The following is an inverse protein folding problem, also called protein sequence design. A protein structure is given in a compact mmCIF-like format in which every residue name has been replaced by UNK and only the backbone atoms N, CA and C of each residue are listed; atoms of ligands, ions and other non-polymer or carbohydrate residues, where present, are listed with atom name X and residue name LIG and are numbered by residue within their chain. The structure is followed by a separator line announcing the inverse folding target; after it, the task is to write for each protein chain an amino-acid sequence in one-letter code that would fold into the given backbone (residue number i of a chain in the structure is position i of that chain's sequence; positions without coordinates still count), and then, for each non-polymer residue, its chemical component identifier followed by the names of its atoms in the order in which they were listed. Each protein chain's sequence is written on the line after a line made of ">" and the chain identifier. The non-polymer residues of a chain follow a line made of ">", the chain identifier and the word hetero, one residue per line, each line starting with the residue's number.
data_IF_820448065305
#
_entry.id   IF_820448065305
#
_cell.length_a   1.000
_cell.length_b   1.000
_cell.length_c   1.000
_cell.angle_alpha   90.00
_cell.angle_beta   90.00
_cell.angle_gamma   90.00
#
_symmetry.space_group_name_H-M   'P 1'
#
loop_
_entity.id
_entity.type
_entity.pdbx_description
1 polymer ?
#
# COMPACT_ATOMS: atom_id res chain seq x y z
N UNK A 1 14.04 3.98 -8.55
CA UNK A 1 14.88 2.00 -8.61
C UNK A 1 13.64 1.11 -8.18
N UNK A 2 14.06 -0.09 -9.02
CA UNK A 2 13.25 -1.27 -9.02
C UNK A 2 13.71 -2.41 -8.52
N UNK A 3 14.27 -2.58 -7.46
CA UNK A 3 14.43 -4.30 -7.04
C UNK A 3 13.82 -4.75 -7.29
N UNK A 4 14.28 -6.28 -7.81
CA UNK A 4 13.43 -6.97 -8.46
C UNK A 4 14.33 -8.45 -8.41
N UNK A 5 13.20 -9.55 -7.45
CA UNK A 5 13.44 -10.75 -7.09
C UNK A 5 15.43 -10.75 -6.33
N UNK A 6 15.21 -9.39 -5.59
CA UNK A 6 16.33 -9.39 -4.76
C UNK A 6 16.38 -9.57 -3.19
N UNK A 7 17.75 -10.19 -2.75
CA UNK A 7 17.41 -10.45 -1.48
C UNK A 7 18.93 -9.70 -0.37
N UNK A 8 18.64 -9.57 0.90
CA UNK A 8 19.31 -8.61 1.54
C UNK A 8 19.46 -7.42 0.83
N UNK A 9 19.36 -6.40 0.32
CA UNK A 9 18.94 -5.06 0.33
C UNK A 9 18.99 -3.84 0.96
N UNK A 10 20.07 -3.28 0.94
CA UNK A 10 20.38 -1.79 1.36
C UNK A 10 20.09 -0.88 0.81
N UNK A 11 19.28 -0.16 1.76
CA UNK A 11 18.73 1.45 0.30
C UNK A 11 19.12 2.27 1.43
N UNK A 12 20.11 3.11 1.40
CA UNK A 12 20.23 4.03 3.06
C UNK A 12 20.77 5.54 1.99
N UNK A 13 20.16 6.36 2.77
CA UNK A 13 20.69 8.06 2.46
C UNK A 13 20.71 8.91 1.11
N UNK A 14 19.47 8.01 0.49
CA UNK A 14 19.68 8.67 -1.39
C UNK A 14 18.36 8.98 -1.29
N UNK A 15 18.54 10.38 -1.80
CA UNK A 15 17.57 11.44 -2.46
C UNK A 15 16.92 10.67 -4.24
N UNK A 16 15.76 10.41 -3.74
CA UNK A 16 14.65 10.25 -5.08
C UNK A 16 14.02 11.71 -5.03
N UNK A 17 13.81 11.92 -6.71
CA UNK A 17 12.91 12.72 -7.41
C UNK A 17 13.05 12.49 -8.76
N UNK A 18 11.40 11.97 -9.10
CA UNK A 18 11.11 10.98 -10.25
C UNK A 18 9.66 11.05 -10.12
N UNK A 19 9.07 10.98 -11.77
CA UNK A 19 8.02 11.07 -12.00
C UNK A 19 7.32 9.59 -12.58
N UNK A 20 7.73 8.65 -11.94
CA UNK A 20 7.15 7.19 -11.50
C UNK A 20 7.49 7.35 -9.94
N UNK A 21 7.14 5.54 -9.31
CA UNK A 21 7.95 5.05 -8.25
C UNK A 21 9.19 5.48 -7.51
N UNK A 22 9.29 6.45 -6.89
CA UNK A 22 10.59 6.07 -6.04
C UNK A 22 11.53 4.95 -5.91
N UNK A 23 10.92 3.98 -5.62
CA UNK A 23 11.05 2.63 -5.25
C UNK A 23 10.10 1.78 -5.30
N UNK A 24 10.17 0.55 -6.21
CA UNK A 24 9.30 -0.59 -6.69
C UNK A 24 9.82 -1.72 -6.42
N UNK A 25 9.57 -2.35 -5.13
CA UNK A 25 10.00 -3.62 -4.60
C UNK A 25 8.75 -4.54 -6.01
N UNK A 26 9.84 -5.31 -6.78
CA UNK A 26 8.74 -6.35 -7.39
C UNK A 26 9.88 -7.75 -7.06
N UNK A 27 9.27 -8.71 -7.64
CA UNK A 27 9.75 -10.27 -7.86
C UNK A 27 8.86 -11.31 -9.07
N UNK A 28 8.74 -10.03 -10.09
CA UNK A 28 8.46 -10.57 -11.39
C UNK A 28 6.93 -10.70 -11.73
N UNK A 29 6.98 -10.79 -12.77
CA UNK A 29 5.45 -10.76 -13.24
C UNK A 29 4.90 -12.77 -13.29
N UNK A 30 3.68 -12.85 -13.20
CA UNK A 30 3.01 -14.07 -13.17
C UNK A 30 3.73 -15.09 -13.68
N UNK A 31 4.19 -15.21 -15.12
CA UNK A 31 4.39 -16.37 -15.83
C UNK A 31 5.93 -16.21 -14.87
N UNK A 32 6.71 -15.54 -14.60
CA UNK A 32 8.73 -15.58 -14.33
C UNK A 32 8.04 -15.74 -12.60
N UNK A 33 7.26 -15.43 -12.15
CA UNK A 33 7.26 -15.48 -10.19
C UNK A 33 7.04 -17.34 -10.42
N UNK A 34 6.00 -17.31 -10.80
CA UNK A 34 5.26 -19.45 -10.96
C UNK A 34 7.08 -20.17 -11.52
N UNK A 35 7.73 -19.57 -12.75
CA UNK A 35 8.56 -20.50 -12.97
C UNK A 35 10.23 -20.35 -11.97
N UNK A 36 10.47 -19.07 -11.82
CA UNK A 36 11.72 -18.74 -10.69
C UNK A 36 11.50 -18.82 -9.40
N UNK A 37 10.35 -18.42 -8.86
CA UNK A 37 9.65 -18.24 -6.87
C UNK A 37 10.50 -17.57 -6.44
N UNK A 38 11.53 -16.35 -6.90
CA UNK A 38 12.50 -15.76 -5.98
C UNK A 38 11.53 -14.50 -5.96
N UNK A 39 11.09 -14.71 -4.53
CA UNK A 39 11.39 -13.18 -3.90
C UNK A 39 11.94 -12.06 -3.78
N UNK A 40 11.58 -11.42 -3.72
CA UNK A 40 12.18 -9.82 -3.12
C UNK A 40 12.20 -9.89 -1.28
N UNK A 41 12.89 -9.93 -1.01
CA UNK A 41 13.17 -10.29 0.35
C UNK A 41 14.29 -9.79 1.51
N UNK A 42 14.48 -8.96 2.60
CA UNK A 42 15.11 -8.63 3.46
C UNK A 42 15.84 -7.45 3.33
N UNK A 43 14.93 -6.48 2.95
CA UNK A 43 15.08 -5.23 2.46
C UNK A 43 15.16 -3.85 3.44
N UNK A 44 16.12 -3.38 3.86
CA UNK A 44 16.01 -2.30 4.56
C UNK A 44 16.61 -0.67 3.52
N UNK A 45 15.14 0.20 4.00
CA UNK A 45 14.92 1.53 2.93
C UNK A 45 15.33 2.20 4.40
N UNK A 46 16.45 2.84 4.74
CA UNK A 46 16.77 4.15 5.71
C UNK A 46 16.98 5.27 5.26
N UNK A 47 16.65 7.07 6.26
CA UNK A 47 17.32 7.53 6.26
C UNK A 47 17.06 8.47 4.48
N UNK A 48 16.24 7.62 3.82
CA UNK A 48 15.78 8.30 2.58
C UNK A 48 15.21 9.42 2.10
N UNK A 49 15.04 10.25 1.33
CA UNK A 49 13.65 11.33 1.00
C UNK A 49 13.32 11.01 -0.53
N UNK A 50 12.53 10.56 -0.74
CA UNK A 50 11.33 10.63 -1.83
C UNK A 50 10.41 11.62 -1.94
N UNK A 51 10.88 12.35 -3.24
CA UNK A 51 10.21 13.08 -3.72
C UNK A 51 9.25 13.17 -5.01
N UNK A 52 8.22 13.68 -5.13
CA UNK A 52 7.41 13.68 -6.48
C UNK A 52 7.06 12.81 -7.11
N UNK A 53 7.02 11.78 -6.51
CA UNK A 53 6.99 10.32 -7.39
C UNK A 53 5.61 9.53 -7.06
N UNK A 54 5.15 8.96 -8.03
CA UNK A 54 3.51 7.95 -7.92
C UNK A 54 3.59 7.22 -6.73
N UNK A 55 4.61 6.96 -6.07
CA UNK A 55 5.03 6.53 -4.78
C UNK A 55 6.11 6.51 -4.13
N UNK A 56 5.99 6.34 -3.16
CA UNK A 56 7.86 6.91 -1.94
C UNK A 56 8.29 5.61 -1.98
N UNK A 57 7.40 4.49 -1.60
CA UNK A 57 8.16 2.91 -1.37
C UNK A 57 6.23 1.98 -2.23
N UNK A 58 6.87 1.33 -3.51
CA UNK A 58 5.64 0.73 -3.86
C UNK A 58 6.52 -0.95 -3.63
N UNK A 59 5.03 -1.39 -3.74
CA UNK A 59 5.11 -3.13 -3.65
C UNK A 59 4.67 -4.02 -4.49
N UNK A 60 4.78 -3.92 -5.96
CA UNK A 60 4.14 -4.30 -6.84
C UNK A 60 4.37 -3.12 -8.13
N UNK A 61 3.40 -3.50 -8.78
CA UNK A 61 2.20 -4.34 -9.33
C UNK A 61 2.86 -5.97 -9.73
N UNK A 62 4.50 -6.38 -10.37
CA UNK A 62 4.81 -7.67 -10.59
C UNK A 62 5.34 -8.28 -9.14
N UNK A 63 4.58 -8.63 -8.64
CA UNK A 63 4.98 -8.95 -7.39
C UNK A 63 4.58 -10.64 -7.18
N UNK A 64 4.51 -11.19 -8.25
CA UNK A 64 4.50 -12.81 -8.09
C UNK A 64 4.91 -13.78 -7.53
N UNK A 65 6.51 -14.11 -7.25
CA UNK A 65 6.73 -14.46 -6.64
C UNK A 65 7.02 -13.93 -4.70
N UNK A 66 6.08 -12.95 -4.61
CA UNK A 66 6.31 -12.39 -3.17
C UNK A 66 7.18 -11.40 -2.77
N UNK A 67 7.18 -10.57 -1.70
CA UNK A 67 8.21 -9.60 -1.20
C UNK A 67 7.73 -9.84 0.41
N UNK A 68 8.62 -9.70 0.92
CA UNK A 68 8.73 -10.07 2.71
C UNK A 68 10.11 -9.56 2.94
N UNK A 69 9.80 -9.22 4.30
CA UNK A 69 10.86 -9.12 5.68
C UNK A 69 10.96 -7.72 4.68
N UNK A 70 10.36 -6.52 4.63
CA UNK A 70 10.78 -5.00 4.68
C UNK A 70 10.17 -4.30 5.35
N UNK A 71 11.76 -3.43 5.95
CA UNK A 71 12.09 -1.96 6.86
C UNK A 71 12.01 -0.70 6.10
N UNK A 72 11.04 -0.19 6.14
CA UNK A 72 11.34 1.29 5.81
C UNK A 72 11.11 2.17 7.09
N UNK A 73 12.26 2.76 7.19
CA UNK A 73 12.10 3.50 8.36
C UNK A 73 13.47 5.18 8.20
N UNK A 74 12.98 6.10 9.39
CA UNK A 74 13.87 7.59 9.13
C UNK A 74 13.35 8.25 7.93
N UNK A 75 12.60 8.20 7.05
CA UNK A 75 12.59 8.65 5.72
C UNK A 75 11.54 10.18 5.84
N UNK A 76 11.91 10.67 5.02
CA UNK A 76 10.75 11.62 4.36
C UNK A 76 10.30 11.66 3.17
N UNK A 77 8.80 12.11 2.82
CA UNK A 77 8.12 11.58 1.87
C UNK A 77 7.74 13.08 1.44
N UNK A 78 7.54 13.71 0.23
CA UNK A 78 7.33 14.89 -0.12
C UNK A 78 6.30 15.06 -1.53
N UNK A 79 5.25 15.37 -1.04
CA UNK A 79 4.75 15.26 -3.11
C UNK A 79 4.60 13.86 -3.15
N UNK A 80 4.85 13.19 -3.00
CA UNK A 80 4.38 12.12 -3.50
C UNK A 80 3.04 11.93 -3.59
N UNK A 81 2.39 10.83 -5.28
CA UNK A 81 1.10 10.20 -5.01
C UNK A 81 0.54 9.47 -3.80
N UNK A 82 1.78 9.12 -3.68
CA UNK A 82 1.42 7.77 -2.23
C UNK A 82 2.44 7.45 -1.05
N UNK A 83 2.50 7.73 -0.40
CA UNK A 83 3.40 7.27 0.87
C UNK A 83 3.80 5.56 0.68
N UNK A 84 3.09 4.65 1.37
CA UNK A 84 3.01 3.29 1.20
C UNK A 84 2.17 2.70 -0.04
N UNK A 85 2.52 2.44 -0.70
CA UNK A 85 1.94 2.39 -2.12
C UNK A 85 1.54 0.41 -2.33
N UNK A 86 0.90 -0.39 -1.89
CA UNK A 86 0.39 -1.77 -2.26
C UNK A 86 -0.54 -2.21 -3.94
N UNK A 87 0.15 -2.62 -4.59
CA UNK A 87 -0.44 -3.01 -6.08
C UNK A 87 -0.45 -4.73 -6.21
N UNK A 88 -1.26 -4.73 -5.86
CA UNK A 88 -1.54 -6.46 -5.64
C UNK A 88 -3.42 -6.48 -6.70
N UNK A 89 -3.48 -7.97 -7.05
CA UNK A 89 -5.15 -8.28 -7.62
C UNK A 89 -5.07 -9.79 -7.87
N UNK A 90 -5.83 -10.14 -8.36
CA UNK A 90 -6.72 -11.83 -8.36
C UNK A 90 -5.64 -11.76 -9.69
N UNK A 91 -4.69 -12.73 -9.68
CA UNK A 91 -3.81 -13.20 -11.21
C UNK A 91 -3.16 -13.22 -11.05
N UNK A 92 -2.33 -12.83 -9.61
CA UNK A 92 -0.76 -12.92 -9.12
C UNK A 92 -0.25 -13.65 -8.87
N UNK A 93 -0.82 -15.10 -8.58
CA UNK A 93 -0.67 -16.39 -7.92
C UNK A 93 -0.24 -16.45 -6.37
N UNK A 94 -0.65 -18.05 -5.80
CA UNK A 94 -0.76 -17.91 -4.32
C UNK A 94 1.02 -17.79 -3.71
N UNK A 95 1.64 -17.79 -4.43
CA UNK A 95 3.44 -17.18 -3.83
C UNK A 95 3.31 -15.54 -4.09
N UNK A 96 2.13 -14.87 -4.72
CA UNK A 96 1.78 -13.45 -4.22
C UNK A 96 1.95 -13.57 -2.87
N UNK A 97 2.56 -13.30 -1.99
CA UNK A 97 2.66 -13.14 -0.76
C UNK A 97 3.34 -11.97 -0.51
N UNK A 98 2.35 -10.88 -0.07
CA UNK A 98 3.38 -9.74 0.51
C UNK A 98 2.92 -9.83 1.93
N UNK A 99 4.33 -9.88 2.98
CA UNK A 99 4.40 -10.35 4.37
C UNK A 99 5.25 -9.62 5.15
N UNK A 100 5.51 -9.30 6.51
CA UNK A 100 6.22 -8.89 7.15
C UNK A 100 6.82 -7.19 6.56
N UNK A 101 5.75 -6.26 6.47
CA UNK A 101 5.84 -5.21 6.12
C UNK A 101 6.25 -4.24 7.68
N UNK A 102 7.28 -3.27 7.79
CA UNK A 102 7.25 -2.09 8.95
C UNK A 102 7.52 -0.94 7.73
N UNK A 103 7.03 0.04 7.91
CA UNK A 103 7.01 1.13 7.87
C UNK A 103 7.33 2.26 9.77
N UNK A 104 8.05 2.84 9.74
CA UNK A 104 8.55 3.47 11.09
C UNK A 104 9.08 4.80 11.08
N UNK A 105 9.26 5.39 11.91
CA UNK A 105 9.89 6.69 11.86
C UNK A 105 9.70 7.83 10.67
N UNK A 106 8.58 8.14 10.06
CA UNK A 106 8.54 8.60 8.46
C UNK A 106 7.70 9.98 8.81
N UNK A 107 8.32 11.28 8.47
CA UNK A 107 7.55 12.53 7.94
C UNK A 107 6.94 12.44 6.51
N UNK A 108 5.75 12.45 6.23
CA UNK A 108 5.16 13.28 4.92
C UNK A 108 4.85 14.04 4.86
N UNK A 109 5.08 15.22 3.63
CA UNK A 109 4.41 16.03 3.27
C UNK A 109 4.28 16.47 2.45
N UNK A 110 2.56 16.95 2.00
CA UNK A 110 2.13 16.97 0.24
C UNK A 110 1.92 15.67 0.01
N UNK A 111 1.88 14.61 0.55
CA UNK A 111 1.45 13.43 0.33
C UNK A 111 -0.13 13.10 -0.24
N UNK A 112 -0.20 12.76 -1.13
CA UNK A 112 -1.78 12.71 -1.44
C UNK A 112 -2.63 11.57 -0.89
N UNK A 113 -2.16 10.54 -0.90
CA UNK A 113 -2.20 9.22 0.07
C UNK A 113 -1.30 8.59 1.01
N UNK A 114 -1.43 8.95 2.26
CA UNK A 114 -0.43 8.25 3.07
C UNK A 114 0.17 7.11 2.93
N UNK A 115 -1.50 5.93 3.04
CA UNK A 115 -1.14 4.74 2.99
C UNK A 115 -2.69 4.02 1.68
N UNK A 116 -1.75 3.24 0.41
CA UNK A 116 -2.65 2.61 -0.02
C UNK A 116 -2.71 1.45 -0.08
N UNK A 117 -3.22 0.13 -0.34
CA UNK A 117 -3.45 -1.03 -0.61
C UNK A 117 -4.30 -1.13 -1.24
N UNK A 118 -4.26 -1.84 -2.39
CA UNK A 118 -5.19 -1.89 -3.19
C UNK A 118 -4.96 -4.02 -3.86
N UNK A 119 -5.88 -4.71 -3.50
CA UNK A 119 -5.99 -6.01 -4.17
C UNK A 119 -6.81 -5.78 -5.24
N UNK A 120 -6.81 -4.80 -6.17
CA UNK A 120 -8.09 -4.85 -7.42
C UNK A 120 -7.29 -3.90 -8.43
N UNK A 121 -5.67 -3.74 -8.55
CA UNK A 121 -4.91 -3.38 -9.44
C UNK A 121 -5.43 -3.33 -10.82
N UNK A 122 -5.78 -1.99 -11.45
CA UNK A 122 -6.05 -2.73 -12.74
C UNK A 122 -4.78 -2.52 -14.59
N UNK A 123 -4.25 -1.63 -13.79
CA UNK A 123 -2.97 -0.76 -14.84
C UNK A 123 -2.21 -2.04 -15.37
N UNK A 124 -1.10 -1.50 -16.11
CA UNK A 124 -0.29 -2.52 -16.93
C UNK A 124 -0.19 -4.08 -17.47
N UNK A 125 -1.43 -4.41 -17.34
CA UNK A 125 -1.80 -5.59 -17.97
C UNK A 125 -3.12 -5.57 -18.72
N UNK A 126 -3.12 -6.54 -19.26
CA UNK A 126 -4.31 -6.07 -20.52
C UNK A 126 -5.76 -6.98 -19.33
N UNK A 127 -5.19 -8.43 -18.94
CA UNK A 127 -6.24 -8.61 -18.08
C UNK A 127 -6.58 -7.78 -16.89
N UNK A 128 -5.85 -6.95 -16.28
CA UNK A 128 -6.00 -6.28 -15.13
C UNK A 128 -7.53 -5.34 -15.18
N UNK A 129 -7.92 -4.93 -16.27
CA UNK A 129 -9.66 -4.62 -16.68
C UNK A 129 -10.85 -5.77 -17.05
N UNK A 130 -10.49 -6.80 -16.54
CA UNK A 130 -11.30 -7.85 -16.47
C UNK A 130 -12.07 -7.84 -15.31
N UNK A 131 -14.02 -8.57 -15.55
CA UNK A 131 -14.58 -8.73 -14.33
C UNK A 131 -13.61 -9.45 -13.32
N UNK A 132 -12.86 -10.37 -13.35
CA UNK A 132 -12.40 -11.25 -12.55
C UNK A 132 -11.33 -10.28 -11.81
N UNK A 133 -11.07 -9.59 -12.26
CA UNK A 133 -9.67 -8.42 -11.40
C UNK A 133 -10.93 -7.61 -10.67
N UNK A 134 -11.75 -7.00 -11.50
CA UNK A 134 -12.55 -5.72 -11.22
C UNK A 134 -13.71 -6.31 -9.90
N UNK A 135 -13.78 -7.44 -9.65
CA UNK A 135 -15.16 -7.84 -8.92
C UNK A 135 -14.90 -7.75 -7.18
N UNK A 136 -16.09 -7.49 -6.67
CA UNK A 136 -15.78 -6.95 -5.40
C UNK A 136 -16.83 -8.42 -4.41
N UNK A 137 -17.44 -8.89 -5.75
CA UNK A 137 -17.92 -10.27 -4.60
C UNK A 137 -16.85 -11.19 -4.61
N UNK A 138 -16.83 -12.26 -3.32
CA UNK A 138 -15.85 -13.24 -3.17
C UNK A 138 -16.20 -14.39 -4.10
N UNK A 139 -14.54 -14.73 -4.75
CA UNK A 139 -14.39 -15.33 -5.55
C UNK A 139 -13.60 -16.97 -4.79
N UNK A 140 -13.66 -18.36 -5.58
CA UNK A 140 -12.97 -19.01 -5.18
C UNK A 140 -11.74 -18.99 -5.26
N UNK A 141 -10.58 -19.75 -3.58
CA UNK A 141 -9.38 -18.96 -3.71
C UNK A 141 -8.72 -20.49 -4.57
N UNK A 142 -7.97 -19.66 -5.12
CA UNK A 142 -7.29 -21.00 -6.34
C UNK A 142 -5.69 -20.30 -6.06
N UNK A 143 -5.03 -21.51 -6.88
CA UNK A 143 -3.72 -20.49 -7.54
C UNK A 143 -3.56 -19.06 -8.22
N UNK A 144 -4.04 -19.00 -8.16
CA UNK A 144 -4.05 -17.19 -8.99
C UNK A 144 -4.56 -16.57 -7.39
N UNK A 145 -4.77 -16.44 -6.45
CA UNK A 145 -5.25 -15.93 -5.28
C UNK A 145 -3.93 -15.28 -4.81
N UNK A 146 -3.51 -13.94 -4.88
CA UNK A 146 -2.79 -13.16 -3.98
C UNK A 146 -2.84 -13.15 -2.23
N UNK A 147 -2.13 -12.98 -1.47
CA UNK A 147 -2.21 -12.84 -0.16
C UNK A 147 -1.53 -11.71 0.25
N UNK A 148 -1.73 -10.87 1.20
CA UNK A 148 -1.36 -9.82 1.88
C UNK A 148 -1.65 -9.95 3.37
N UNK A 149 -0.40 -10.01 4.24
CA UNK A 149 -0.13 -10.43 5.95
C UNK A 149 -0.22 -9.49 7.04
N UNK A 150 0.79 -9.76 7.59
CA UNK A 150 1.16 -8.47 8.60
C UNK A 150 1.65 -7.27 8.06
N UNK A 151 1.09 -6.38 8.49
CA UNK A 151 1.87 -4.77 8.34
C UNK A 151 1.54 -4.11 9.29
N UNK A 152 2.62 -3.49 9.68
CA UNK A 152 2.89 -2.38 10.47
C UNK A 152 3.54 -0.82 10.51
N UNK A 153 2.32 0.39 10.29
CA UNK A 153 3.05 1.26 10.64
C UNK A 153 3.22 2.08 12.23
N UNK A 154 4.26 2.50 12.32
CA UNK A 154 4.30 2.93 13.55
C UNK A 154 5.31 4.22 13.87
N UNK A 155 4.38 5.45 14.27
CA UNK A 155 5.24 6.52 14.37
C UNK A 155 5.73 7.27 13.28
N UNK A 156 4.50 7.62 12.52
CA UNK A 156 4.26 8.17 11.45
C UNK A 156 3.15 9.68 11.13
N UNK A 157 4.08 10.51 10.86
CA UNK A 157 3.30 11.88 10.28
C UNK A 157 3.19 12.28 9.34
N UNK A 158 1.73 12.57 8.87
CA UNK A 158 1.99 12.38 6.98
C UNK A 158 0.73 14.19 7.75
N UNK A 159 1.51 15.42 6.70
CA UNK A 159 0.48 16.64 6.88
C UNK A 159 0.33 17.28 5.28
N UNK A 160 -0.36 18.16 5.48
CA UNK A 160 -0.61 18.63 4.16
C UNK A 160 -1.95 17.38 3.39
N UNK A 161 -1.70 16.49 3.67
CA UNK A 161 -2.58 15.27 2.47
C UNK A 161 -3.93 15.77 1.72
N UNK A 162 -4.32 14.93 0.72
CA UNK A 162 -5.12 15.62 -0.08
C UNK A 162 -6.39 14.60 -0.24
N UNK A 163 -6.41 13.59 -0.60
CA UNK A 163 -7.26 12.79 -1.01
C UNK A 163 -7.13 12.05 0.16
N UNK A 164 -6.96 11.04 0.77
CA UNK A 164 -7.30 10.49 2.00
C UNK A 164 -6.17 9.93 2.82
N UNK A 165 -6.72 9.54 3.71
CA UNK A 165 -5.74 9.15 5.08
C UNK A 165 -5.10 7.85 4.84
N UNK A 166 -5.86 6.95 4.67
CA UNK A 166 -5.56 5.81 4.43
C UNK A 166 -6.56 5.12 3.28
N UNK A 167 -6.53 4.14 2.35
CA UNK A 167 -7.01 3.48 1.56
C UNK A 167 -6.70 1.92 1.39
N UNK A 168 -7.30 1.19 2.21
CA UNK A 168 -6.89 -0.32 2.64
C UNK A 168 -8.23 -1.13 2.08
N UNK A 169 -8.14 -1.67 0.36
CA UNK A 169 -8.90 -2.49 -0.08
C UNK A 169 -8.46 -4.36 -0.30
N UNK A 170 -8.55 -5.27 0.78
CA UNK A 170 -8.21 -6.40 0.20
C UNK A 170 -9.03 -7.08 -0.42
N UNK A 171 -8.79 -8.36 -0.82
CA UNK A 171 -9.86 -9.23 -1.32
C UNK A 171 -10.89 -9.99 -0.18
N UNK A 172 -12.59 -9.85 -1.04
CA UNK A 172 -13.31 -10.52 0.10
C UNK A 172 -13.09 -12.17 0.58
N UNK A 173 -12.44 -12.47 -0.54
CA UNK A 173 -11.89 -14.56 -0.41
C UNK A 173 -10.75 -14.49 0.39
N UNK A 174 -9.87 -13.37 0.25
CA UNK A 174 -8.52 -13.58 0.87
C UNK A 174 -8.24 -12.00 1.54
N UNK A 175 -8.79 -11.74 2.45
CA UNK A 175 -8.68 -10.84 3.48
C UNK A 175 -7.28 -10.30 3.77
N UNK A 176 -6.90 -9.34 3.87
CA UNK A 176 -5.61 -8.65 4.16
C UNK A 176 -5.58 -9.23 6.18
N UNK A 177 -4.59 -10.25 6.20
CA UNK A 177 -4.06 -10.75 7.49
C UNK A 177 -4.18 -9.94 8.48
N UNK A 178 -3.73 -8.70 9.05
CA UNK A 178 -3.43 -8.09 9.82
C UNK A 178 -2.75 -7.03 9.20
N UNK A 179 -3.12 -5.57 9.84
CA UNK A 179 -2.98 -3.93 9.61
C UNK A 179 -2.33 -3.69 11.33
N UNK A 180 -1.46 -3.05 11.57
CA UNK A 180 -1.51 -2.09 13.04
C UNK A 180 -0.95 -1.11 12.25
N UNK A 181 -1.65 0.02 13.57
CA UNK A 181 -1.25 1.49 12.59
C UNK A 181 -1.08 2.05 14.26
N UNK A 182 -0.16 2.29 14.31
CA UNK A 182 0.17 3.09 16.06
C UNK A 182 1.10 4.31 16.08
N UNK A 183 0.51 5.38 17.12
CA UNK A 183 1.69 6.51 16.91
C UNK A 183 0.90 7.59 15.41
N UNK A 184 -0.22 7.67 14.82
CA UNK A 184 0.02 7.96 13.55
C UNK A 184 -0.84 9.28 13.56
N UNK A 185 -0.19 10.58 12.69
CA UNK A 185 -1.19 11.96 12.61
C UNK A 185 -1.51 12.01 11.44
N UNK A 186 -2.21 12.34 10.84
CA UNK A 186 -2.65 12.50 9.39
C UNK A 186 -3.73 13.86 9.31
N UNK A 187 -2.91 15.33 8.75
CA UNK A 187 -3.85 16.17 8.72
C UNK A 187 -3.76 16.44 7.32
N UNK A 188 -4.87 17.49 6.98
CA UNK A 188 -4.88 17.90 5.12
C UNK A 188 -4.85 19.40 5.11
N UNK A 189 -4.55 19.51 3.90
CA UNK A 189 -4.21 20.78 3.34
C UNK A 189 -5.63 21.72 2.81
N UNK A 190 -5.25 23.13 2.94
CA UNK A 190 -6.36 23.73 2.78
C UNK A 190 -6.72 23.91 1.61
N UNK A 191 -6.10 23.29 0.55
CA UNK A 191 -6.27 23.44 -1.06
C UNK A 191 -6.02 22.00 -1.84
N UNK A 192 -6.96 20.84 -1.26
CA UNK A 192 -6.85 19.71 -1.30
C UNK A 192 -7.03 19.42 -3.38
N UNK A 193 -6.27 18.61 -3.87
CA UNK A 193 -6.58 18.22 -5.45
C UNK A 193 -6.99 17.07 -4.76
N UNK A 194 -8.31 16.81 -5.99
CA UNK A 194 -9.37 15.62 -6.17
C UNK A 194 -8.61 14.98 -6.80
N UNK A 195 -8.17 13.40 -6.16
CA UNK A 195 -7.79 12.28 -6.94
C UNK A 195 -8.49 11.06 -6.26
N UNK A 196 -8.13 9.64 -7.58
CA UNK A 196 -8.65 8.63 -6.82
C UNK A 196 -7.66 8.17 -6.07
N UNK A 197 -8.18 7.52 -5.04
CA UNK A 197 -7.52 7.11 -3.76
C UNK A 197 -6.39 5.95 -4.19
N UNK A 198 -7.07 5.15 -5.23
CA UNK A 198 -6.47 3.98 -5.38
C UNK A 198 -6.51 3.59 -7.19
N UNK A 199 -6.07 2.81 -8.21
CA UNK A 199 -6.14 2.72 -9.61
C UNK A 199 -6.63 1.27 -9.43
N UNK A 200 -8.07 1.69 -9.33
CA UNK A 200 -8.93 0.29 -9.54
C UNK A 200 -9.99 0.75 -10.05
N UNK A 201 -10.99 0.01 -10.62
CA UNK A 201 -12.70 0.39 -11.27
C UNK A 201 -13.43 0.25 -10.00
N UNK A 202 -14.73 1.48 -10.01
CA UNK A 202 -15.21 1.64 -8.98
C UNK A 202 -14.83 2.64 -7.96
N UNK A 203 -14.32 3.79 -8.14
CA UNK A 203 -14.05 4.71 -7.06
C UNK A 203 -13.80 5.75 -7.97
N UNK A 204 -14.73 6.69 -6.79
CA UNK A 204 -14.11 8.40 -7.27
C UNK A 204 -13.66 9.06 -7.18
N UNK A 205 -13.34 10.04 -7.69
CA UNK A 205 -11.69 11.17 -6.83
C UNK A 205 -12.44 11.44 -5.83
N UNK A 206 -11.84 11.87 -4.57
CA UNK A 206 -11.85 12.22 -3.09
C UNK A 206 -11.17 13.22 -3.00
N UNK A 207 -11.38 14.01 -1.64
CA UNK A 207 -10.69 14.86 -1.21
C UNK A 207 -11.06 15.09 0.49
N UNK A 208 -10.01 14.95 1.28
CA UNK A 208 -9.58 15.12 2.48
C UNK A 208 -10.75 13.44 2.73
N UNK A 209 -10.80 12.23 2.45
CA UNK A 209 -11.34 11.32 3.08
C UNK A 209 -10.70 10.66 4.07
N UNK A 210 -11.07 10.25 5.29
CA UNK A 210 -11.06 10.02 6.04
C UNK A 210 -9.82 8.49 6.35
N UNK A 211 -9.73 7.07 6.74
CA UNK A 211 -9.41 5.91 6.53
C UNK A 211 -10.55 5.05 6.46
N UNK A 212 -10.01 4.65 4.73
CA UNK A 212 -11.33 3.23 4.68
C UNK A 212 -10.53 2.80 4.54
N UNK A 213 -10.97 1.19 5.19
CA UNK A 213 -10.27 -0.05 5.66
C UNK A 213 -11.46 -0.99 5.07
N UNK A 214 -10.92 -2.23 4.25
CA UNK A 214 -12.56 -3.25 3.76
C UNK A 214 -11.52 -4.43 3.59
N UNK A 215 -12.41 -5.48 4.11
CA UNK A 215 -11.45 -7.15 4.17
C UNK A 215 -10.62 -7.14 4.32
N UNK A 216 -10.66 -6.61 5.57
CA UNK A 216 -9.24 -7.07 6.86
C UNK A 216 -9.57 -8.39 7.90
N UNK A 217 -8.80 -9.19 8.28
CA UNK A 217 -9.07 -9.67 9.16
C UNK A 217 -8.94 -9.60 10.76
N UNK A 218 -7.50 -8.49 10.83
CA UNK A 218 -7.25 -8.06 11.95
C UNK A 218 -6.73 -6.52 12.20
N UNK A 219 -7.52 -5.48 12.45
CA UNK A 219 -6.92 -4.19 12.01
C UNK A 219 -6.97 -3.12 14.07
N UNK A 220 -5.59 -3.15 13.77
CA UNK A 220 -5.10 -2.33 14.98
C UNK A 220 -4.77 -1.29 15.01
N UNK A 221 -5.29 -0.35 15.50
CA UNK A 221 -5.19 1.27 15.37
C UNK A 221 -5.09 1.56 17.00
N UNK A 222 -4.01 1.89 17.52
CA UNK A 222 -3.77 2.81 18.46
C UNK A 222 -2.52 4.03 18.39
N UNK A 223 -3.27 5.07 19.44
CA UNK A 223 -3.07 6.34 19.32
C UNK A 223 -2.76 6.79 17.56
N UNK A 224 -4.13 6.65 16.78
CA UNK A 224 -4.47 7.16 15.27
C UNK A 224 -5.21 8.26 15.40
N UNK A 225 -4.82 9.69 14.77
CA UNK A 225 -5.15 10.66 15.17
C UNK A 225 -5.94 11.01 13.24
N UNK A 226 -7.01 11.73 12.94
CA UNK A 226 -7.07 11.88 11.66
C UNK A 226 -7.80 13.39 12.37
N UNK A 227 -7.47 14.35 11.45
CA UNK A 227 -7.87 15.92 11.63
C UNK A 227 -7.53 16.98 10.37
N UNK A 228 -9.49 17.19 10.31
CA UNK A 228 -8.95 18.05 8.60
C UNK A 228 -9.61 17.07 7.56
N UNK A 229 -10.44 16.29 7.96
CA UNK A 229 -11.32 15.45 7.00
C UNK A 229 -12.77 15.33 6.47
N UNK A 230 -12.91 15.40 5.05
CA UNK A 230 -14.09 15.75 5.08
C UNK A 230 -15.15 14.69 5.46
N UNK A 231 -15.96 14.59 5.76
CA UNK A 231 -16.94 13.05 6.51
C UNK A 231 -16.68 12.59 7.22
N UNK A 232 -16.73 11.19 7.68
CA UNK A 232 -16.16 10.17 8.93
C UNK A 232 -14.92 10.08 8.61
N UNK A 233 -13.87 9.94 9.79
CA UNK A 233 -12.53 9.98 9.96
C UNK A 233 -11.99 7.87 9.97
N UNK A 234 -13.54 7.84 10.01
CA UNK A 234 -13.21 5.67 9.88
C UNK A 234 -14.30 5.53 9.08
N UNK A 235 -14.34 4.74 8.06
CA UNK A 235 -15.17 3.83 7.49
C UNK A 235 -14.74 2.41 7.46
N UNK A 236 -14.88 1.74 7.62
CA UNK A 236 -14.12 0.75 8.59
C UNK A 236 -15.28 -0.54 8.28
N UNK A 237 -15.15 -1.39 6.80
CA UNK A 237 -16.11 -2.48 6.52
C UNK A 237 -15.85 -3.64 6.07
N UNK A 238 -16.14 -5.05 6.42
CA UNK A 238 -15.89 -6.84 6.57
C UNK A 238 -14.51 -6.67 6.99
N UNK A 239 -14.29 -5.79 8.14
CA UNK A 239 -13.13 -6.05 9.21
C UNK A 239 -13.72 -7.01 10.28
N UNK A 240 -13.14 -8.28 10.48
CA UNK A 240 -13.34 -9.21 11.25
C UNK A 240 -13.09 -9.37 13.04
N UNK A 241 -12.20 -8.48 13.28
CA UNK A 241 -11.47 -7.79 14.31
C UNK A 241 -11.43 -6.48 14.53
N UNK A 242 -11.68 -5.62 14.76
CA UNK A 242 -10.78 -4.15 15.11
C UNK A 242 -10.76 -3.39 16.48
N UNK A 243 -9.48 -3.52 16.84
CA UNK A 243 -9.26 -2.96 18.19
C UNK A 243 -8.13 -1.20 18.17
N UNK A 244 -9.43 -0.52 18.48
CA UNK A 244 -8.89 0.67 18.73
C UNK A 244 -8.71 1.34 20.34
N UNK A 245 -7.25 1.69 20.18
CA UNK A 245 -6.97 2.38 22.02
C UNK A 245 -6.67 3.79 21.36
#
# INVERSE_FOLDING_TARGET
>A
MDPESCRRVEIAGTYFSVGDDCIAIKSGKIYMGKKYKRPCEDIEIRQCCMKDGHGSVTLGSEMAAGVRHLVVKDCLFINTDRGLRIKTRRGRGKDAVIEDVVFENIDMDGVLSPFVINSYYWDCDPDGHTEYVASKKPLPVDDRTPYIRQLAFRNIRARNCHVCGAFFYGLPEAKIEEITMEDISIDYTAHPTPEYPAMMAGVDKVTKMGIFANNIKHFVTKRVTVKGQEGPAWQVENVDIWERE
#
